data_IF_653964063064
#
_entry.id   IF_653964063064
#
_cell.length_a   1.000
_cell.length_b   1.000
_cell.length_c   1.000
_cell.angle_alpha   90.00
_cell.angle_beta   90.00
_cell.angle_gamma   90.00
#
_symmetry.space_group_name_H-M   'P 1'
#
loop_
_entity.id
_entity.type
_entity.pdbx_description
1 polymer ?
#
# COMPACT_ATOMS: atom_id res chain seq x y z
N UNK A 1 -0.33 14.87 -10.69
CA UNK A 1 -0.19 13.43 -10.79
C UNK A 1 -0.09 13.15 -9.59
N UNK A 2 -0.85 11.36 -9.41
CA UNK A 2 -1.19 10.95 -8.56
C UNK A 2 -0.59 9.72 -8.63
N UNK A 3 0.29 8.76 -7.53
CA UNK A 3 -0.22 7.48 -7.27
C UNK A 3 -0.80 6.68 -5.84
N UNK A 4 -1.83 5.86 -6.60
CA UNK A 4 -2.21 5.24 -5.72
C UNK A 4 -1.29 4.08 -5.27
N UNK A 5 -0.98 4.30 -4.13
CA UNK A 5 -0.18 3.37 -3.23
C UNK A 5 -0.84 2.08 -2.84
N UNK A 6 -1.61 1.66 -2.55
CA UNK A 6 -2.07 0.56 -2.58
C UNK A 6 -3.00 0.02 -3.27
N UNK A 7 -3.56 -0.41 -4.17
CA UNK A 7 -5.06 -0.85 -4.35
C UNK A 7 -4.64 -2.40 -5.28
N UNK A 8 -5.76 -3.34 -4.86
CA UNK A 8 -5.86 -4.72 -5.32
C UNK A 8 -6.25 -4.74 -6.75
N UNK A 9 -5.45 -4.35 -7.80
CA UNK A 9 -6.15 -4.10 -9.31
C UNK A 9 -6.30 -5.45 -9.62
N UNK A 10 -5.24 -6.54 -9.34
CA UNK A 10 -5.41 -7.53 -9.65
C UNK A 10 -6.89 -8.80 -9.31
N UNK A 11 -7.57 -8.32 -8.61
CA UNK A 11 -8.44 -8.84 -8.18
C UNK A 11 -9.73 -9.02 -9.20
N UNK A 12 -10.57 -9.75 -9.09
CA UNK A 12 -11.57 -10.67 -10.53
C UNK A 12 -12.97 -9.13 -10.20
N UNK A 13 -12.99 -8.45 -9.69
CA UNK A 13 -13.83 -7.43 -9.39
C UNK A 13 -13.86 -6.66 -10.85
N UNK A 14 -12.22 -6.36 -10.78
CA UNK A 14 -11.27 -5.41 -12.30
C UNK A 14 -10.82 -5.74 -13.24
N UNK A 15 -11.02 -7.37 -13.52
CA UNK A 15 -10.15 -7.89 -14.70
C UNK A 15 -10.52 -8.13 -15.71
N UNK A 16 -12.04 -7.38 -15.90
CA UNK A 16 -13.20 -7.16 -17.60
C UNK A 16 -12.50 -5.96 -17.55
N UNK A 17 -12.35 -5.11 -16.83
CA UNK A 17 -12.44 -3.48 -17.24
C UNK A 17 -10.98 -2.53 -16.99
N UNK A 18 -9.79 -3.55 -16.75
CA UNK A 18 -8.30 -3.11 -16.58
C UNK A 18 -8.06 -1.98 -17.37
N UNK A 19 -8.29 -2.04 -18.57
CA UNK A 19 -7.44 -1.48 -19.67
C UNK A 19 -8.74 -0.12 -19.86
N UNK A 20 -9.84 -0.41 -20.12
CA UNK A 20 -10.31 0.80 -19.51
C UNK A 20 -10.28 1.81 -18.38
N UNK A 21 -9.91 1.15 -17.18
CA UNK A 21 -9.81 1.72 -16.06
C UNK A 21 -8.10 2.41 -15.80
N UNK A 22 -7.40 2.07 -16.73
CA UNK A 22 -5.97 2.71 -16.88
C UNK A 22 -6.06 3.67 -18.01
N UNK A 23 -7.00 3.75 -18.97
CA UNK A 23 -7.16 4.85 -19.44
C UNK A 23 -7.93 6.05 -18.93
N UNK A 24 -8.95 5.75 -18.16
CA UNK A 24 -9.76 7.14 -17.51
C UNK A 24 -8.93 7.54 -16.34
N UNK A 25 -8.12 6.84 -16.12
CA UNK A 25 -6.86 7.19 -14.67
C UNK A 25 -6.36 8.15 -14.94
N UNK A 26 -5.52 7.49 -16.15
CA UNK A 26 -4.89 8.60 -16.81
C UNK A 26 -5.64 9.82 -17.23
N UNK A 27 -6.52 10.04 -18.03
CA UNK A 27 -7.62 11.11 -17.48
C UNK A 27 -7.53 12.03 -16.87
N UNK A 28 -7.90 11.35 -15.49
CA UNK A 28 -7.61 12.11 -14.13
C UNK A 28 -6.67 12.31 -13.10
N UNK A 29 -5.38 11.82 -14.01
CA UNK A 29 -4.13 12.32 -13.29
C UNK A 29 -3.60 11.31 -12.80
N UNK A 30 -4.36 10.26 -12.12
CA UNK A 30 -3.71 9.15 -11.81
C UNK A 30 -3.05 8.25 -12.37
N UNK A 31 -1.34 7.82 -12.00
CA UNK A 31 -0.52 7.61 -13.24
C UNK A 31 0.16 6.35 -13.48
N UNK A 32 0.00 6.13 -11.65
CA UNK A 32 0.35 5.18 -11.27
C UNK A 32 -0.37 4.15 -10.45
N UNK A 33 -0.23 2.85 -10.29
CA UNK A 33 -0.78 1.90 -9.04
C UNK A 33 0.31 1.05 -8.59
N UNK A 34 0.35 0.98 -7.72
CA UNK A 34 0.57 -0.30 -6.78
C UNK A 34 0.15 -1.18 -6.45
N UNK A 35 0.69 -2.68 -6.53
CA UNK A 35 -0.49 -3.78 -6.31
C UNK A 35 0.15 -4.37 -5.29
N UNK A 36 -0.41 -4.40 -3.98
CA UNK A 36 0.04 -5.49 -3.07
C UNK A 36 0.21 -6.70 -3.26
N UNK A 37 0.73 -8.16 -3.16
CA UNK A 37 0.21 -9.05 -2.86
C UNK A 37 -0.05 -9.63 -1.75
N UNK A 38 -1.19 -10.97 -1.59
CA UNK A 38 -1.54 -10.81 -0.86
C UNK A 38 -1.41 -12.32 -0.08
N UNK A 39 -1.37 -13.28 -0.91
CA UNK A 39 -0.64 -14.70 -1.07
C UNK A 39 -0.41 -15.30 -2.04
N UNK A 40 0.19 -16.34 -1.47
CA UNK A 40 1.32 -17.58 -2.72
C UNK A 40 0.52 -17.71 -4.11
N UNK A 41 -0.81 -18.16 -4.01
CA UNK A 41 -1.44 -18.17 -5.24
C UNK A 41 -1.60 -17.15 -6.41
N UNK A 42 -1.72 -15.78 -5.72
CA UNK A 42 -1.57 -14.87 -6.47
C UNK A 42 -0.83 -14.22 -6.96
N UNK A 43 0.80 -14.21 -6.58
CA UNK A 43 2.02 -13.63 -6.69
C UNK A 43 2.33 -13.15 -8.38
N UNK A 44 2.15 -14.83 -9.31
CA UNK A 44 2.03 -14.97 -10.43
C UNK A 44 0.84 -14.30 -11.09
N UNK A 45 -0.54 -14.05 -10.82
CA UNK A 45 -0.93 -13.14 -11.32
C UNK A 45 -0.78 -11.44 -11.55
N UNK A 46 -0.14 -11.26 -10.58
CA UNK A 46 0.13 -9.88 -10.50
C UNK A 46 1.50 -9.75 -11.24
N UNK A 47 2.50 -10.87 -11.26
CA UNK A 47 3.51 -10.70 -12.44
C UNK A 47 3.29 -10.61 -13.70
N UNK A 48 2.39 -11.49 -13.67
CA UNK A 48 1.37 -11.51 -15.32
C UNK A 48 0.89 -10.74 -16.12
N UNK A 49 -0.16 -9.96 -14.80
CA UNK A 49 -0.44 -8.61 -15.46
C UNK A 49 0.46 -7.45 -15.75
N UNK A 50 1.42 -7.46 -14.89
CA UNK A 50 2.42 -6.17 -14.74
C UNK A 50 3.25 -6.24 -15.87
N UNK A 51 3.33 -7.43 -16.77
CA UNK A 51 4.72 -8.23 -17.47
C UNK A 51 3.54 -7.67 -18.94
N UNK A 52 1.99 -8.19 -19.00
CA UNK A 52 1.14 -8.31 -20.18
C UNK A 52 1.21 -6.42 -20.67
N UNK A 53 0.63 -5.98 -19.06
CA UNK A 53 0.63 -4.15 -19.19
C UNK A 53 1.52 -3.56 -19.88
N UNK A 54 2.91 -4.05 -19.33
CA UNK A 54 4.09 -3.42 -19.73
C UNK A 54 4.10 -2.98 -21.41
N UNK A 55 4.46 -4.15 -21.84
CA UNK A 55 4.27 -4.79 -23.37
C UNK A 55 3.18 -3.48 -23.94
N UNK A 56 2.21 -3.30 -23.49
CA UNK A 56 1.02 -2.26 -24.36
C UNK A 56 1.70 -1.07 -23.86
N UNK A 57 2.48 -0.24 -25.01
CA UNK A 57 2.72 1.46 -25.35
C UNK A 57 2.15 2.57 -24.27
N UNK A 58 0.42 1.98 -23.94
CA UNK A 58 -0.32 3.28 -23.15
C UNK A 58 -0.07 2.66 -22.10
N UNK A 59 -0.08 2.10 -21.75
CA UNK A 59 0.35 1.83 -20.09
C UNK A 59 1.86 1.60 -19.44
N UNK A 60 2.83 1.80 -20.57
CA UNK A 60 3.95 1.66 -19.87
C UNK A 60 4.30 2.68 -18.49
N UNK A 61 4.78 2.00 -17.73
CA UNK A 61 5.13 2.62 -16.18
C UNK A 61 3.53 3.20 -15.20
N UNK A 62 2.94 2.14 -15.21
CA UNK A 62 1.94 2.59 -14.42
C UNK A 62 1.12 2.09 -13.40
N UNK A 63 2.19 0.72 -13.52
CA UNK A 63 1.61 -0.88 -12.42
C UNK A 63 3.08 -0.97 -12.16
N UNK A 64 3.21 -0.86 -10.54
CA UNK A 64 4.26 -1.38 -9.35
C UNK A 64 3.47 -2.94 -8.98
N UNK A 65 4.30 -3.19 -8.47
CA UNK A 65 4.03 -4.05 -7.10
C UNK A 65 4.83 -4.51 -6.37
N UNK A 66 4.17 -5.30 -5.29
CA UNK A 66 5.04 -5.64 -3.98
C UNK A 66 4.49 -7.35 -3.88
N UNK A 67 5.04 -7.99 -3.11
CA UNK A 67 4.82 -9.47 -2.90
C UNK A 67 4.49 -9.84 -1.40
N UNK A 68 3.84 -10.29 -0.79
CA UNK A 68 3.89 -11.15 0.58
C UNK A 68 2.77 -11.70 0.90
N UNK A 69 2.36 -12.14 1.74
CA UNK A 69 1.68 -13.33 2.21
C UNK A 69 0.48 -12.11 3.53
N UNK A 70 -0.23 -11.68 3.39
CA UNK A 70 -1.56 -11.06 4.24
C UNK A 70 -1.79 -12.01 5.22
N UNK A 71 -1.99 -11.10 6.65
CA UNK A 71 -2.82 -11.79 7.87
C UNK A 71 -4.01 -12.85 7.48
N UNK A 72 -4.94 -12.29 6.80
CA UNK A 72 -5.97 -12.91 6.24
C UNK A 72 -5.80 -14.33 5.24
N UNK A 73 -5.15 -14.65 4.45
CA UNK A 73 -4.65 -15.47 3.82
C UNK A 73 -3.91 -16.48 4.83
N UNK A 74 -3.45 -16.70 5.69
CA UNK A 74 -2.27 -17.35 6.61
C UNK A 74 -3.27 -18.76 6.43
N UNK A 75 -4.35 -19.25 6.48
CA UNK A 75 -4.89 -20.51 6.66
C UNK A 75 -4.43 -21.81 5.11
N UNK A 76 -3.82 -20.77 4.11
CA UNK A 76 -3.43 -21.57 3.08
C UNK A 76 -1.55 -21.62 3.07
N UNK A 77 -1.15 -20.72 4.39
CA UNK A 77 0.18 -20.68 4.22
C UNK A 77 0.83 -21.89 4.46
N UNK A 78 2.12 -22.10 3.88
CA UNK A 78 3.40 -23.02 3.60
C UNK A 78 4.76 -22.27 4.32
N UNK A 79 5.39 -23.29 4.84
CA UNK A 79 6.91 -22.98 5.08
C UNK A 79 7.35 -22.32 4.09
N UNK A 80 7.37 -23.30 2.72
CA UNK A 80 8.19 -22.97 1.64
C UNK A 80 7.63 -21.57 0.85
N UNK A 81 6.33 -21.34 1.26
CA UNK A 81 5.98 -20.03 0.53
C UNK A 81 7.10 -18.54 0.98
N UNK A 82 7.67 -18.83 1.86
CA UNK A 82 8.67 -17.72 2.60
C UNK A 82 9.70 -17.85 1.50
N UNK A 83 10.13 -18.90 1.09
CA UNK A 83 11.08 -19.36 0.18
C UNK A 83 11.29 -19.07 -1.58
N UNK A 84 9.69 -19.38 -1.63
CA UNK A 84 9.30 -19.02 -3.06
C UNK A 84 9.43 -17.58 -2.84
N UNK A 85 9.22 -16.91 -1.98
CA UNK A 85 8.70 -15.60 -1.94
C UNK A 85 10.01 -14.56 -2.37
N UNK A 86 10.82 -15.41 -1.18
CA UNK A 86 12.32 -14.41 -1.78
C UNK A 86 12.91 -14.87 -2.77
N UNK A 87 12.63 -16.14 -3.55
CA UNK A 87 13.27 -16.18 -5.20
C UNK A 87 12.80 -14.92 -6.06
N UNK A 88 10.73 -15.32 -6.08
CA UNK A 88 10.36 -14.12 -6.66
C UNK A 88 10.78 -12.62 -6.67
N UNK A 89 11.27 -12.18 -5.00
CA UNK A 89 11.44 -11.14 -5.12
C UNK A 89 13.24 -10.52 -5.24
N UNK A 90 13.78 -11.45 -5.63
CA UNK A 90 15.34 -11.61 -6.09
C UNK A 90 15.10 -11.47 -7.44
N UNK A 91 14.28 -12.22 -8.16
CA UNK A 91 14.01 -12.34 -9.59
C UNK A 91 13.54 -11.11 -10.24
N UNK A 92 12.22 -10.39 -9.02
CA UNK A 92 11.71 -9.51 -9.62
C UNK A 92 12.68 -7.67 -9.65
N UNK A 93 13.77 -8.22 -8.51
CA UNK A 93 14.48 -6.89 -8.06
C UNK A 93 15.57 -6.63 -9.22
N UNK A 94 15.85 -7.85 -10.12
CA UNK A 94 17.04 -7.97 -11.22
C UNK A 94 16.23 -7.71 -12.36
N UNK A 95 14.89 -7.56 -13.01
CA UNK A 95 14.65 -6.73 -13.62
C UNK A 95 14.76 -5.35 -13.99
N UNK A 96 15.30 -4.96 -15.09
CA UNK A 96 15.24 -3.65 -15.80
C UNK A 96 14.57 -2.82 -15.35
N UNK A 97 13.13 -3.20 -15.20
CA UNK A 97 12.11 -2.21 -15.39
C UNK A 97 11.69 -1.72 -13.81
N UNK A 98 12.52 -2.40 -12.48
CA UNK A 98 12.01 -1.94 -11.57
C UNK A 98 11.15 -2.17 -11.33
N UNK A 99 9.57 -3.11 -11.43
CA UNK A 99 8.36 -2.70 -11.22
C UNK A 99 7.97 -3.41 -9.45
N UNK A 100 9.05 -4.24 -9.25
CA UNK A 100 8.93 -5.08 -7.74
C UNK A 100 9.10 -3.25 -6.85
N UNK A 101 8.29 -3.24 -5.89
CA UNK A 101 9.19 -1.65 -5.08
C UNK A 101 9.08 -1.59 -3.83
N UNK A 102 8.34 -3.14 -3.04
CA UNK A 102 8.32 -3.12 -1.87
C UNK A 102 7.98 -4.55 -1.47
N UNK A 103 8.24 -5.60 -0.19
CA UNK A 103 7.46 -6.73 0.15
C UNK A 103 6.36 -5.94 1.49
N UNK A 104 5.17 -6.97 0.51
CA UNK A 104 3.72 -6.22 1.09
C UNK A 104 2.87 -7.06 0.38
N UNK A 105 1.59 -7.46 0.80
CA UNK A 105 1.46 -6.75 2.21
C UNK A 105 1.64 -7.81 3.21
N UNK A 106 1.97 -6.62 4.87
CA UNK A 106 2.33 -8.13 5.71
C UNK A 106 1.76 -7.43 6.84
N UNK A 107 1.27 -7.60 7.92
CA UNK A 107 0.97 -7.57 8.75
C UNK A 107 0.13 -8.36 10.12
N UNK A 108 -0.23 -7.93 10.87
CA UNK A 108 -0.93 -8.31 11.83
C UNK A 108 -2.52 -7.96 12.08
N UNK A 109 -3.72 -8.25 12.15
CA UNK A 109 -5.04 -8.43 12.29
C UNK A 109 -5.75 -8.85 13.62
N UNK A 110 -5.86 -8.41 15.11
CA UNK A 110 -6.91 -8.97 15.73
C UNK A 110 -8.37 -9.25 15.52
N UNK A 111 -8.49 -8.86 14.28
CA UNK A 111 -10.15 -9.00 14.16
C UNK A 111 -10.20 -10.55 13.56
N UNK A 112 -9.38 -11.39 12.87
CA UNK A 112 -9.75 -12.44 12.40
C UNK A 112 -9.20 -13.33 13.16
N UNK A 113 -9.39 -14.79 12.89
CA UNK A 113 -9.42 -15.89 13.75
C UNK A 113 -8.29 -16.51 13.70
N UNK A 114 -7.27 -16.47 12.59
CA UNK A 114 -5.80 -16.71 12.74
C UNK A 114 -5.07 -16.05 14.19
N UNK A 115 -4.54 -17.37 15.21
CA UNK A 115 -4.10 -16.35 16.07
C UNK A 115 -2.98 -15.72 15.54
N UNK A 116 -2.75 -14.73 16.90
CA UNK A 116 -1.49 -13.75 16.73
C UNK A 116 -0.07 -14.07 16.37
N UNK A 117 0.42 -15.16 17.06
CA UNK A 117 1.37 -16.24 17.67
C UNK A 117 1.75 -16.46 16.25
N UNK A 118 0.59 -16.62 15.64
CA UNK A 118 1.46 -17.36 13.86
C UNK A 118 1.14 -16.30 13.00
N UNK A 119 0.46 -15.12 12.81
CA UNK A 119 0.68 -14.12 12.42
C UNK A 119 2.16 -13.24 12.67
N UNK A 120 2.51 -13.14 13.62
CA UNK A 120 3.45 -12.23 14.02
C UNK A 120 4.89 -13.59 13.34
N UNK A 121 4.76 -14.76 14.11
CA UNK A 121 5.60 -15.42 13.26
C UNK A 121 5.60 -15.60 11.62
N UNK A 122 5.21 -15.38 10.72
CA UNK A 122 4.74 -15.15 9.42
C UNK A 122 5.31 -13.38 9.60
N UNK A 123 4.84 -12.66 9.76
CA UNK A 123 5.24 -11.65 9.97
C UNK A 123 6.94 -10.81 10.17
N UNK A 124 7.39 -11.71 10.97
CA UNK A 124 9.14 -11.21 11.32
C UNK A 124 9.47 -11.93 10.48
N UNK A 125 9.38 -13.30 9.97
CA UNK A 125 9.79 -14.35 8.52
C UNK A 125 10.18 -13.67 7.67
N UNK A 126 9.53 -12.51 7.52
CA UNK A 126 8.82 -11.60 5.64
C UNK A 126 9.22 -10.08 5.89
N UNK A 127 9.47 -9.72 7.34
CA UNK A 127 10.40 -9.03 7.79
C UNK A 127 11.99 -8.86 7.60
N UNK A 128 12.53 -9.87 7.80
CA UNK A 128 13.70 -10.59 7.77
C UNK A 128 14.20 -10.87 6.37
N UNK A 129 13.31 -10.94 5.22
CA UNK A 129 13.61 -11.03 4.02
C UNK A 129 13.91 -9.52 3.36
N UNK A 130 12.84 -8.48 3.89
CA UNK A 130 12.65 -7.36 3.45
C UNK A 130 13.70 -6.89 3.92
N UNK A 131 14.31 -6.61 5.23
CA UNK A 131 15.52 -6.41 5.49
C UNK A 131 16.85 -6.85 4.60
N UNK A 132 17.08 -8.19 4.56
CA UNK A 132 17.90 -8.95 3.25
C UNK A 132 18.31 -8.24 2.26
N UNK A 133 16.59 -8.01 1.31
CA UNK A 133 16.62 -7.14 0.13
C UNK A 133 16.68 -5.76 0.17
N UNK A 134 16.66 -5.17 1.35
CA UNK A 134 16.55 -3.72 1.67
C UNK A 134 15.54 -3.28 0.81
N UNK A 135 14.52 -3.80 0.96
CA UNK A 135 12.88 -3.34 0.45
C UNK A 135 12.05 -2.52 1.76
N UNK A 136 11.67 -1.41 1.27
CA UNK A 136 10.73 -0.74 1.98
C UNK A 136 9.19 -1.87 2.11
N UNK A 137 8.54 -1.93 3.19
CA UNK A 137 7.35 -2.82 3.54
C UNK A 137 6.45 -1.85 3.68
N UNK A 138 5.12 -2.68 3.20
CA UNK A 138 3.62 -2.21 2.98
C UNK A 138 3.26 -3.30 4.53
N UNK A 139 2.71 -2.46 5.20
CA UNK A 139 2.10 -2.72 6.48
C UNK A 139 0.34 -2.97 6.79
N UNK A 140 -0.29 -4.10 7.15
CA UNK A 140 -1.74 -4.41 7.53
C UNK A 140 -1.61 -4.35 8.68
N UNK A 141 -2.29 -3.05 9.69
CA UNK A 141 -2.31 -3.08 10.93
C UNK A 141 -3.56 -3.01 11.63
N UNK A 142 -4.57 -3.88 11.97
CA UNK A 142 -5.52 -3.86 12.65
C UNK A 142 -5.34 -3.99 14.14
N UNK A 143 -5.84 -3.21 14.91
CA UNK A 143 -6.10 -3.21 16.31
C UNK A 143 -4.60 -4.18 16.95
N UNK A 144 -3.43 -4.04 16.43
CA UNK A 144 -2.24 -4.06 16.81
C UNK A 144 -0.69 -3.33 16.59
N UNK A 145 -1.23 -2.07 16.64
CA UNK A 145 -0.49 -0.69 16.47
C UNK A 145 1.05 -1.08 17.25
N UNK A 146 0.43 -1.21 18.85
CA UNK A 146 1.58 -1.45 19.68
C UNK A 146 2.73 -2.29 19.79
N UNK A 147 1.62 -3.53 18.93
CA UNK A 147 2.55 -4.70 18.77
C UNK A 147 3.40 -4.71 17.63
N UNK A 148 3.01 -4.02 16.45
CA UNK A 148 4.11 -4.26 15.21
C UNK A 148 5.18 -2.87 15.75
N UNK A 149 4.31 -1.86 16.35
CA UNK A 149 5.59 -0.87 16.77
C UNK A 149 6.69 -1.97 17.73
N UNK A 150 6.42 -2.15 18.44
CA UNK A 150 7.51 -3.39 19.19
C UNK A 150 8.39 -4.07 18.53
N UNK A 151 7.51 -4.70 17.40
CA UNK A 151 8.15 -6.18 16.60
C UNK A 151 9.14 -4.99 16.03
N UNK A 152 8.96 -4.09 15.50
CA UNK A 152 9.80 -3.07 14.54
C UNK A 152 11.23 -2.49 15.09
N UNK A 153 11.03 -2.44 15.96
CA UNK A 153 12.09 -2.07 16.92
C UNK A 153 13.17 -3.08 17.39
N UNK A 154 12.31 -3.80 17.90
CA UNK A 154 12.75 -5.05 18.26
C UNK A 154 14.29 -5.76 17.36
N UNK A 155 13.46 -6.02 16.31
CA UNK A 155 14.22 -6.43 14.62
C UNK A 155 14.92 -5.54 14.29
N UNK A 156 15.02 -3.74 14.98
CA UNK A 156 15.55 -3.24 14.14
C UNK A 156 15.47 -2.58 12.73
N UNK A 157 14.29 -2.60 12.16
CA UNK A 157 13.76 -2.99 10.52
C UNK A 157 14.42 -1.06 10.08
N UNK A 158 14.90 -1.08 9.15
CA UNK A 158 15.36 0.32 8.75
C UNK A 158 14.86 0.67 7.96
N UNK A 159 14.66 -0.34 6.50
CA UNK A 159 14.10 0.36 5.20
C UNK A 159 12.69 0.88 5.29
N UNK A 160 12.01 0.97 6.50
CA UNK A 160 10.70 1.71 6.65
C UNK A 160 9.47 1.65 5.84
N UNK A 161 8.53 2.16 4.70
CA UNK A 161 7.55 1.45 4.71
C UNK A 161 6.66 2.81 4.53
N UNK A 162 5.37 1.92 3.84
CA UNK A 162 4.00 2.19 4.05
C UNK A 162 2.92 1.12 5.49
N UNK A 163 2.80 2.35 6.19
CA UNK A 163 1.29 1.50 6.99
C UNK A 163 -0.11 1.85 6.00
N UNK A 164 -0.34 1.28 5.52
CA UNK A 164 -1.46 1.15 4.96
C UNK A 164 -2.62 1.63 5.39
N UNK A 165 -3.44 2.20 5.24
CA UNK A 165 -5.03 2.51 5.83
C UNK A 165 -5.29 2.84 6.91
N UNK A 166 -4.05 3.85 7.33
CA UNK A 166 -4.12 4.41 8.84
C UNK A 166 -5.44 5.33 9.28
N UNK A 167 -5.61 4.66 10.48
CA UNK A 167 -6.78 5.34 11.05
C UNK A 167 -6.06 5.17 12.42
N UNK A 168 -6.27 6.15 12.99
CA UNK A 168 -5.20 6.35 14.25
C UNK A 168 -5.66 8.18 15.09
N UNK A 169 -4.52 7.88 15.80
CA UNK A 169 -4.11 9.07 16.83
C UNK A 169 -3.10 9.97 16.45
N UNK A 170 -2.63 10.82 16.28
CA UNK A 170 -1.66 11.58 16.55
C UNK A 170 0.36 10.77 17.10
N UNK A 171 -0.64 10.47 18.22
CA UNK A 171 0.81 9.47 18.57
C UNK A 171 1.20 8.40 18.39
N UNK A 172 0.60 7.71 17.73
CA UNK A 172 0.75 6.71 16.85
C UNK A 172 1.23 6.84 15.63
N UNK A 173 1.02 7.82 14.99
CA UNK A 173 1.65 8.17 13.87
C UNK A 173 2.98 8.32 13.80
N UNK A 174 2.98 9.22 14.52
CA UNK A 174 4.24 9.97 15.07
C UNK A 174 5.28 8.71 15.80
N UNK A 175 5.41 7.76 15.97
CA UNK A 175 5.85 6.52 16.53
C UNK A 175 6.65 5.96 14.75
N UNK A 176 5.49 5.37 14.17
CA UNK A 176 5.71 5.25 12.66
C UNK A 176 6.51 6.02 11.73
N UNK A 177 6.70 7.27 12.13
CA UNK A 177 7.03 7.97 11.31
C UNK A 177 8.52 8.43 11.90
N UNK A 178 8.75 8.21 13.00
CA UNK A 178 10.05 8.21 13.37
C UNK A 178 11.18 6.72 12.80
N UNK A 179 10.08 5.35 12.74
CA UNK A 179 10.94 4.63 12.17
C UNK A 179 10.80 4.92 10.47
N UNK A 180 10.66 5.65 9.93
CA UNK A 180 10.86 5.81 8.50
C UNK A 180 9.66 5.72 7.58
N UNK A 181 8.72 5.07 8.20
CA UNK A 181 7.12 5.04 7.73
C UNK A 181 6.06 5.99 6.85
N UNK A 182 5.87 5.74 6.12
CA UNK A 182 4.53 6.97 5.29
C UNK A 182 3.15 6.62 5.76
N UNK A 183 2.17 6.85 5.80
CA UNK A 183 0.95 6.48 6.38
C UNK A 183 0.17 6.93 5.03
N UNK A 184 -0.91 6.02 4.87
CA UNK A 184 -1.78 5.38 3.72
C UNK A 184 -2.63 6.03 4.14
N UNK A 185 -2.92 6.96 3.37
CA UNK A 185 -4.26 8.08 3.59
C UNK A 185 -5.28 7.28 2.99
N UNK A 186 -6.27 6.40 3.13
CA UNK A 186 -7.41 5.66 2.12
C UNK A 186 -8.60 6.93 2.22
N UNK A 187 -9.59 5.83 1.96
CA UNK A 187 -11.46 6.67 1.75
C UNK A 187 -12.12 6.65 3.57
N UNK A 188 -11.08 6.78 4.74
CA UNK A 188 -11.52 6.54 5.63
C UNK A 188 -11.91 8.61 6.31
N UNK A 189 -10.99 9.08 5.25
CA UNK A 189 -10.53 10.85 5.70
C UNK A 189 -11.94 11.06 5.09
N UNK A 190 -12.50 10.52 3.99
CA UNK A 190 -13.60 11.39 3.54
C UNK A 190 -15.26 10.87 4.46
N UNK A 191 -15.27 10.10 5.71
CA UNK A 191 -15.58 10.03 6.20
C UNK A 191 -16.40 11.09 7.36
N UNK A 192 -17.59 11.91 7.52
CA UNK A 192 -17.15 13.44 8.52
C UNK A 192 -17.16 12.94 9.96
N UNK A 193 -17.67 11.73 10.22
CA UNK A 193 -17.11 11.33 11.53
C UNK A 193 -15.95 10.79 12.22
N UNK A 194 -15.15 10.53 11.18
CA UNK A 194 -13.77 10.42 11.48
C UNK A 194 -12.73 10.90 12.07
N UNK A 195 -13.64 12.01 13.23
CA UNK A 195 -12.78 12.92 13.71
C UNK A 195 -11.40 12.55 14.25
N UNK A 196 -11.35 11.18 14.98
CA UNK A 196 -9.94 10.72 15.44
C UNK A 196 -8.38 11.07 14.07
N UNK A 197 -9.01 10.40 13.20
CA UNK A 197 -8.26 9.77 11.82
C UNK A 197 -7.58 11.43 11.32
N UNK A 198 -9.34 11.80 10.77
CA UNK A 198 -8.79 13.38 10.53
C UNK A 198 -8.04 14.64 11.31
N UNK A 199 -8.60 14.36 12.56
CA UNK A 199 -7.30 15.64 13.35
C UNK A 199 -6.36 15.30 13.00
N UNK A 200 -5.35 13.80 13.37
CA UNK A 200 -4.18 13.25 13.13
C UNK A 200 -3.09 13.85 12.14
N UNK A 201 -4.20 13.18 10.70
CA UNK A 201 -3.55 13.63 9.66
C UNK A 201 -3.39 15.22 8.91
N UNK A 202 -4.68 16.29 9.48
CA UNK A 202 -4.58 17.32 9.86
C UNK A 202 -3.00 18.49 10.84
N UNK A 203 -2.41 17.24 11.27
CA UNK A 203 -1.20 18.18 11.81
C UNK A 203 -0.15 17.40 11.24
N UNK A 204 -0.25 16.01 10.82
CA UNK A 204 1.25 15.08 10.65
C UNK A 204 1.88 16.22 9.48
N UNK A 205 3.30 15.80 9.41
CA UNK A 205 3.88 16.67 8.73
C UNK A 205 3.50 16.19 7.37
N UNK A 206 3.30 17.00 6.41
CA UNK A 206 2.98 16.61 5.17
C UNK A 206 3.71 15.30 4.17
N UNK A 207 4.78 15.63 4.46
CA UNK A 207 6.24 14.51 4.15
C UNK A 207 6.14 12.86 4.32
N UNK A 208 5.17 12.92 5.50
CA UNK A 208 4.35 11.42 6.13
C UNK A 208 3.33 11.01 5.50
N UNK A 209 2.55 11.90 4.08
CA UNK A 209 1.77 11.29 4.00
C UNK A 209 1.64 10.81 2.14
N UNK A 210 0.96 9.46 2.19
CA UNK A 210 1.05 9.10 1.05
C UNK A 210 -0.37 8.85 0.85
N UNK A 211 -1.18 8.86 -0.43
CA UNK A 211 -2.60 8.23 -0.67
C UNK A 211 -2.68 6.99 -1.29
N UNK A 212 -4.03 6.38 -1.02
CA UNK A 212 -4.04 5.23 -1.61
C UNK A 212 -5.84 4.86 -1.29
N UNK A 213 -6.38 3.97 -2.32
CA UNK A 213 -7.87 3.33 -1.99
C UNK A 213 -7.98 2.40 -1.62
N UNK A 214 -7.01 1.20 -1.52
CA UNK A 214 -7.43 -0.22 -1.01
C UNK A 214 -8.38 -0.75 -1.58
N UNK A 215 -8.23 0.02 -3.05
CA UNK A 215 -9.76 -0.66 -3.43
C UNK A 215 -9.79 -1.88 -3.97
N UNK A 216 -10.80 -3.11 -4.31
CA UNK A 216 -12.20 -2.92 -3.93
C UNK A 216 -12.69 -2.26 -2.82
N UNK A 217 -11.86 -2.32 -1.63
CA UNK A 217 -12.36 -2.44 -0.17
C UNK A 217 -11.95 -1.15 0.32
N UNK A 218 -12.59 -0.55 1.23
CA UNK A 218 -12.51 0.67 1.74
C UNK A 218 -12.98 1.69 1.25
N UNK A 219 -14.21 2.02 1.16
CA UNK A 219 -15.34 2.78 0.36
C UNK A 219 -14.95 4.20 0.70
N UNK A 220 -14.82 5.14 0.15
CA UNK A 220 -15.43 6.54 0.20
C UNK A 220 -16.78 6.88 0.46
N UNK A 221 -16.64 7.63 1.91
CA UNK A 221 -18.13 8.05 1.72
C UNK A 221 -19.03 8.54 0.59
N UNK A 222 -20.37 7.92 1.06
CA UNK A 222 -21.60 8.08 0.20
C UNK A 222 -21.30 7.35 -1.30
N UNK A 223 -20.28 6.22 -1.31
CA UNK A 223 -20.27 5.61 -2.36
C UNK A 223 -21.62 4.82 -2.96
N UNK A 224 -22.16 4.81 -4.22
CA UNK A 224 -22.92 4.16 -4.17
C UNK A 224 -22.78 2.63 -5.18
N UNK A 225 -21.19 2.23 -5.53
CA UNK A 225 -20.68 1.05 -5.91
C UNK A 225 -20.59 0.13 -5.10
N UNK A 226 -20.56 -1.13 -4.72
CA UNK A 226 -20.52 -2.05 -4.06
C UNK A 226 -18.47 -2.25 -4.03
N UNK A 227 -18.07 -2.46 -5.04
CA UNK A 227 -16.59 -2.02 -4.74
C UNK A 227 -16.06 -0.82 -5.06
N UNK A 228 -15.21 -0.56 -4.05
CA UNK A 228 -14.50 0.43 -4.12
C UNK A 228 -13.57 0.91 -5.27
N UNK A 229 -13.17 1.63 -6.01
CA UNK A 229 -12.15 2.20 -7.25
C UNK A 229 -11.16 2.79 -7.25
N UNK A 230 -10.45 3.07 -8.08
CA UNK A 230 -8.76 3.59 -7.88
C UNK A 230 -9.27 5.55 -8.24
N UNK A 231 -10.09 5.15 -8.90
CA UNK A 231 -10.48 6.33 -9.53
C UNK A 231 -11.51 7.45 -8.30
N UNK A 232 -11.22 6.48 -7.03
CA UNK A 232 -11.63 7.03 -5.99
C UNK A 232 -10.59 8.04 -4.84
N UNK A 233 -9.72 7.60 -5.81
CA UNK A 233 -8.01 8.65 -5.21
C UNK A 233 -8.16 10.03 -5.04
N UNK A 234 -8.93 10.70 -6.40
CA UNK A 234 -9.11 11.92 -6.78
C UNK A 234 -9.95 12.35 -5.00
N UNK A 235 -11.50 11.65 -4.83
CA UNK A 235 -12.45 12.11 -3.78
C UNK A 235 -11.58 12.20 -2.23
N UNK A 236 -10.54 11.20 -1.96
CA UNK A 236 -9.71 10.90 -0.86
C UNK A 236 -8.88 12.27 -1.36
N UNK A 237 -8.16 12.59 -1.71
CA UNK A 237 -7.68 13.82 -2.25
C UNK A 237 -8.14 15.27 -2.56
N UNK A 238 -9.24 15.17 -2.41
CA UNK A 238 -10.37 16.67 -2.28
C UNK A 238 -10.26 16.26 -0.16
N UNK A 239 -10.88 14.98 -0.23
CA UNK A 239 -11.09 15.28 1.86
C UNK A 239 -9.98 15.72 2.23
N UNK A 240 -8.78 15.07 1.94
CA UNK A 240 -7.06 15.56 2.50
C UNK A 240 -7.10 17.02 2.24
N UNK A 241 -6.91 17.83 1.45
CA UNK A 241 -7.02 19.05 0.57
C UNK A 241 -8.23 20.09 1.71
N UNK A 242 -9.30 19.56 2.14
CA UNK A 242 -10.21 20.24 2.99
C UNK A 242 -9.53 20.36 4.64
N UNK A 243 -8.90 19.54 4.49
CA UNK A 243 -8.29 19.42 6.66
C UNK A 243 -6.85 20.14 6.61
N UNK A 244 -6.29 20.22 5.17
CA UNK A 244 -4.82 20.71 5.59
C UNK A 244 -5.01 22.21 4.86
N UNK A 245 -4.05 22.60 5.50
CA UNK A 245 -3.69 23.97 5.28
C UNK A 245 -2.65 24.42 4.36
N UNK A 246 -1.94 23.86 3.66
CA UNK A 246 -1.38 23.63 2.21
C UNK A 246 -2.37 24.01 1.29
N UNK A 247 -2.02 24.52 0.21
CA UNK A 247 -2.87 24.63 -0.97
C UNK A 247 -2.75 22.99 -1.97
N UNK A 248 -3.85 22.68 -2.49
CA UNK A 248 -3.56 21.62 -3.05
C UNK A 248 -2.69 21.26 -3.82
N UNK A 249 -1.87 22.37 -4.86
CA UNK A 249 -0.85 22.13 -5.31
C UNK A 249 -0.12 21.69 -4.40
N UNK A 250 0.61 22.44 -3.64
CA UNK A 250 1.42 22.01 -3.05
C UNK A 250 1.64 20.28 -2.21
N UNK A 251 0.12 20.28 -1.48
CA UNK A 251 0.07 19.06 -1.12
C UNK A 251 0.08 17.88 -2.39
N UNK A 252 -0.52 18.16 -3.18
CA UNK A 252 -0.25 16.85 -4.45
C UNK A 252 1.15 16.84 -4.50
N UNK A 253 1.54 17.76 -5.10
CA UNK A 253 3.43 17.32 -5.11
C UNK A 253 4.11 17.08 -4.30
N UNK A 254 3.67 17.13 -2.91
CA UNK A 254 4.52 16.59 -1.43
C UNK A 254 3.84 14.94 -1.74
N UNK A 255 2.77 14.64 -1.82
CA UNK A 255 2.52 13.48 -1.70
C UNK A 255 3.02 12.47 -2.88
N UNK A 256 2.81 13.07 -4.44
CA UNK A 256 3.65 12.01 -5.15
C UNK A 256 4.93 12.14 -4.85
N UNK A 257 5.75 12.90 -4.30
CA UNK A 257 7.03 12.99 -3.67
C UNK A 257 7.40 11.94 -3.03
N UNK A 258 6.61 12.00 -2.30
CA UNK A 258 6.64 11.19 -1.06
C UNK A 258 6.39 9.61 -1.76
N UNK A 259 5.38 9.43 -2.15
CA UNK A 259 5.09 7.78 -2.79
C UNK A 259 6.09 7.62 -3.39
N UNK A 260 7.03 8.21 -4.77
CA UNK A 260 8.04 8.11 -5.20
C UNK A 260 9.39 7.48 -4.67
N UNK A 261 9.26 8.47 -3.49
CA UNK A 261 10.60 8.19 -2.53
C UNK A 261 10.47 7.22 -1.54
N UNK A 262 9.31 6.48 -1.22
CA UNK A 262 9.33 5.65 -0.02
C UNK A 262 9.47 4.27 -1.28
N UNK A 263 8.53 4.47 -2.04
CA UNK A 263 9.46 3.11 -3.18
C UNK A 263 10.04 3.00 -4.35
N UNK A 264 11.41 4.17 -4.32
CA UNK A 264 11.77 4.30 -5.31
C UNK A 264 11.29 4.30 -6.15
N UNK A 265 10.35 4.77 -6.56
CA UNK A 265 9.84 4.64 -8.26
C UNK A 265 10.83 5.86 -9.04
N UNK A 266 11.66 5.26 -10.22
CA UNK A 266 12.09 5.90 -11.18
C UNK A 266 11.41 7.41 -11.96
N UNK A 267 11.55 8.05 -11.86
CA UNK A 267 10.89 8.82 -13.03
C UNK A 267 11.16 8.93 -14.67
N UNK A 268 9.85 8.84 -15.02
CA UNK A 268 9.42 8.37 -16.62
C UNK A 268 10.71 9.55 -17.22
#
# INVERSE_FOLDING_TARGET
MFIDSHCHFNFDCFKAEQDNLLLVLSDVNINKLIIPGTDAKRWPEIIDLIEKKTELKEHKNKLYFALGVHPHFLTDFESDHLSQLKELLVKSLKQNDKRCVALGEIGLDKLIETDLAIQESVFLAQLAIAEDLQLPVILHVVKTQSRILQLLKETKFSYGGVYHAFSGSEEIANEFIKLGFKLGIGGVITYPNANKTRNAVSRLPLTSIVLETDAPDMPVYQQLTPNNSPLHLKTIFDALCQIRKESSEVVAQQIYTNTKSIFSIIND
#
